data_IF_677055179676
#
_entry.id   IF_677055179676
#
_cell.length_a   1.000
_cell.length_b   1.000
_cell.length_c   1.000
_cell.angle_alpha   90.00
_cell.angle_beta   90.00
_cell.angle_gamma   90.00
#
_symmetry.space_group_name_H-M   'P 1'
#
loop_
_entity.id
_entity.type
_entity.pdbx_description
1 polymer ?
#
# COMPACT_ATOMS: atom_id res chain seq x y z
N UNK A 1 22.92 -9.61 12.92
CA UNK A 1 21.85 -8.86 13.63
C UNK A 1 21.58 -10.75 14.13
N UNK A 2 20.59 -10.55 15.77
CA UNK A 2 20.75 -11.81 15.94
C UNK A 2 19.59 -12.01 15.44
N UNK A 3 18.82 -13.44 15.61
CA UNK A 3 17.13 -14.13 15.14
C UNK A 3 16.66 -13.12 16.09
N UNK A 4 16.23 -12.60 16.83
CA UNK A 4 15.46 -11.65 17.64
C UNK A 4 14.75 -10.35 16.72
N UNK A 5 15.92 -9.83 16.75
CA UNK A 5 16.24 -8.87 15.59
C UNK A 5 15.64 -8.57 14.05
N UNK A 6 16.20 -9.96 13.54
CA UNK A 6 15.61 -10.22 12.27
C UNK A 6 14.26 -10.51 12.34
N UNK A 7 13.41 -11.34 13.42
CA UNK A 7 12.09 -11.57 13.31
C UNK A 7 11.75 -10.16 13.52
N UNK A 8 11.99 -9.20 14.15
CA UNK A 8 11.18 -8.17 14.91
C UNK A 8 11.18 -6.87 13.51
N UNK A 9 12.25 -6.95 12.68
CA UNK A 9 12.42 -5.79 11.37
C UNK A 9 11.35 -6.37 10.23
N UNK A 10 11.00 -8.23 10.45
CA UNK A 10 9.67 -8.82 9.45
C UNK A 10 8.75 -8.15 9.65
N UNK A 11 8.65 -8.52 11.20
CA UNK A 11 6.98 -8.14 11.91
C UNK A 11 6.73 -7.00 11.52
N UNK A 12 7.44 -6.26 11.80
CA UNK A 12 7.04 -4.85 11.72
C UNK A 12 6.92 -4.05 9.84
N UNK A 13 7.92 -4.49 9.18
CA UNK A 13 7.56 -4.66 7.70
C UNK A 13 5.97 -5.23 7.42
N UNK A 14 6.04 -6.61 7.23
CA UNK A 14 5.09 -7.20 6.97
C UNK A 14 3.48 -6.29 7.88
N UNK A 15 3.92 -5.84 9.03
CA UNK A 15 2.62 -4.88 9.33
C UNK A 15 2.51 -3.60 8.99
N UNK A 16 3.40 -2.79 8.49
CA UNK A 16 4.00 -1.69 7.77
C UNK A 16 2.71 -2.18 6.23
N UNK A 17 3.28 -2.90 5.63
CA UNK A 17 2.57 -3.47 4.37
C UNK A 17 1.42 -3.40 4.35
N UNK A 18 0.68 -4.11 5.47
CA UNK A 18 -0.50 -4.41 5.71
C UNK A 18 -1.81 -3.28 6.07
N UNK A 19 -0.46 -2.19 6.75
CA UNK A 19 -1.44 -0.97 6.73
C UNK A 19 -1.46 0.03 5.71
N UNK A 20 -0.37 0.40 4.72
CA UNK A 20 -0.73 0.68 3.57
C UNK A 20 -1.48 0.11 2.92
N UNK A 21 -1.89 -1.24 2.30
CA UNK A 21 -2.50 -1.91 1.69
C UNK A 21 -4.30 -1.37 1.98
N UNK A 22 -4.29 -1.55 3.59
CA UNK A 22 -5.17 -1.06 4.40
C UNK A 22 -5.66 0.64 4.00
N UNK A 23 -5.01 1.42 4.45
CA UNK A 23 -5.23 2.58 4.12
C UNK A 23 -5.67 2.71 2.34
N UNK A 24 -4.66 2.57 1.25
CA UNK A 24 -5.42 2.63 0.22
C UNK A 24 -6.33 1.88 -0.58
N UNK A 25 -7.03 1.25 0.33
CA UNK A 25 -8.22 0.63 0.20
C UNK A 25 -9.47 1.42 0.47
N UNK A 26 -8.97 1.90 2.25
CA UNK A 26 -9.53 3.13 2.85
C UNK A 26 -10.16 4.20 2.04
N UNK A 27 -9.01 4.35 1.81
CA UNK A 27 -9.09 6.02 0.98
C UNK A 27 -9.71 5.61 -0.49
N UNK A 28 -9.38 4.62 -1.02
CA UNK A 28 -10.22 4.35 -2.46
C UNK A 28 -11.99 4.32 -2.04
N UNK A 29 -12.20 3.94 -0.67
CA UNK A 29 -13.57 3.45 -0.32
C UNK A 29 -14.15 5.41 0.03
N UNK A 30 -13.73 5.81 0.57
CA UNK A 30 -14.05 6.87 1.19
C UNK A 30 -14.13 8.57 -0.19
N UNK A 31 -13.07 8.07 -1.19
CA UNK A 31 -12.96 8.69 -2.39
C UNK A 31 -14.28 8.55 -2.97
N UNK A 32 -14.66 7.42 -3.41
CA UNK A 32 -15.99 6.93 -3.96
C UNK A 32 -17.27 7.33 -3.26
N UNK A 33 -17.24 6.97 -1.95
CA UNK A 33 -18.05 7.90 -1.21
C UNK A 33 -18.67 9.23 -0.84
N UNK A 34 -17.16 9.95 -1.71
CA UNK A 34 -17.35 11.04 -1.57
C UNK A 34 -17.60 11.90 -2.93
N UNK A 35 -17.78 10.94 -4.15
CA UNK A 35 -17.90 11.28 -5.27
C UNK A 35 -19.20 11.25 -5.55
N UNK A 36 -20.05 10.16 -4.87
CA UNK A 36 -21.72 9.93 -4.80
C UNK A 36 -22.75 10.35 -4.56
N UNK A 37 -21.58 11.43 -3.26
CA UNK A 37 -22.32 12.28 -2.44
C UNK A 37 -22.50 13.47 -2.90
N UNK A 38 -21.37 13.76 -3.80
CA UNK A 38 -21.16 15.11 -3.87
C UNK A 38 -21.43 15.44 -5.53
N UNK A 39 -22.11 14.45 -6.65
CA UNK A 39 -22.43 14.46 -7.65
C UNK A 39 -21.74 15.55 -8.74
N UNK A 40 -20.82 15.51 -8.96
CA UNK A 40 -19.86 16.59 -10.02
C UNK A 40 -19.03 17.47 -10.04
N UNK A 41 -18.39 17.25 -8.90
CA UNK A 41 -16.70 18.66 -8.59
C UNK A 41 -16.00 18.04 -9.03
N UNK A 42 -15.32 16.39 -9.34
CA UNK A 42 -14.61 15.82 -10.23
C UNK A 42 -14.56 15.21 -10.91
N UNK A 43 -13.97 15.57 -12.21
CA UNK A 43 -13.23 15.28 -13.40
C UNK A 43 -12.92 13.47 -13.44
N UNK A 44 -12.91 13.67 -14.89
CA UNK A 44 -13.14 12.08 -15.41
C UNK A 44 -11.20 11.85 -15.08
N UNK A 45 -10.59 13.16 -15.84
CA UNK A 45 -9.09 12.81 -15.58
C UNK A 45 -8.38 12.81 -13.83
N UNK A 46 -9.11 13.72 -13.02
CA UNK A 46 -8.70 14.06 -11.30
C UNK A 46 -8.97 12.31 -11.05
N UNK A 47 -10.00 11.84 -11.07
CA UNK A 47 -10.32 10.21 -10.64
C UNK A 47 -9.43 9.15 -10.80
N UNK A 48 -9.63 9.21 -12.89
CA UNK A 48 -8.24 8.04 -13.20
C UNK A 48 -6.43 8.79 -12.48
N UNK A 49 -6.39 10.04 -12.32
CA UNK A 49 -5.06 10.56 -11.58
C UNK A 49 -5.17 9.61 -10.61
N UNK A 50 -6.44 9.32 -9.63
CA UNK A 50 -6.48 9.03 -8.16
C UNK A 50 -6.05 7.17 -8.14
N UNK A 51 -6.96 6.79 -9.50
CA UNK A 51 -6.86 5.55 -9.41
C UNK A 51 -5.82 4.62 -9.71
N UNK A 52 -5.20 5.43 -10.56
CA UNK A 52 -3.39 5.34 -10.73
C UNK A 52 -2.47 5.21 -9.70
N UNK A 53 -2.74 6.57 -8.87
CA UNK A 53 -1.88 7.08 -7.81
C UNK A 53 -1.97 5.28 -6.83
N UNK A 54 -3.25 5.39 -6.55
CA UNK A 54 -3.56 4.06 -5.27
C UNK A 54 -2.86 2.86 -5.74
N UNK A 55 -3.16 1.74 -7.27
CA UNK A 55 -2.76 1.15 -8.04
C UNK A 55 -1.01 1.18 -7.73
N UNK A 56 -0.70 2.56 -8.18
CA UNK A 56 0.99 2.62 -8.01
C UNK A 56 1.07 1.99 -6.55
N UNK A 57 0.64 2.93 -5.76
CA UNK A 57 1.12 2.41 -4.41
C UNK A 57 1.25 1.22 -3.71
N UNK A 58 0.21 0.73 -4.18
CA UNK A 58 -0.13 -1.18 -3.90
C UNK A 58 1.03 -1.97 -4.67
N UNK A 59 1.25 -1.31 -5.89
CA UNK A 59 2.55 -2.26 -6.81
C UNK A 59 3.86 -1.44 -6.56
N UNK A 60 4.54 -0.83 -6.04
CA UNK A 60 5.48 -0.22 -5.25
C UNK A 60 5.48 -1.31 -3.94
N UNK A 61 4.53 -1.13 -2.93
CA UNK A 61 4.57 -1.67 -1.79
C UNK A 61 4.76 -3.49 -2.42
N UNK A 62 4.06 -4.02 -3.18
CA UNK A 62 4.20 -5.49 -3.49
C UNK A 62 5.76 -5.41 -4.04
N UNK A 63 6.25 -4.25 -4.28
CA UNK A 63 8.11 -4.78 -5.23
C UNK A 63 8.22 -4.69 -3.66
N UNK A 64 8.22 -4.10 -2.85
CA UNK A 64 9.07 -3.80 -1.58
C UNK A 64 9.01 -5.02 -0.93
N UNK A 65 8.06 -5.92 -0.74
CA UNK A 65 7.44 -6.88 0.14
C UNK A 65 8.43 -8.10 -0.74
N UNK A 66 8.56 -7.94 -2.06
CA UNK A 66 9.38 -9.00 -2.23
C UNK A 66 10.58 -8.94 -2.29
N UNK A 67 11.30 -7.45 -2.88
CA UNK A 67 12.77 -7.56 -2.10
C UNK A 67 13.12 -7.50 -0.88
N UNK A 68 12.47 -7.66 0.05
CA UNK A 68 12.75 -7.78 1.31
C UNK A 68 12.53 -9.24 1.36
N UNK A 69 11.89 -10.28 1.04
CA UNK A 69 11.86 -11.71 0.90
C UNK A 69 13.13 -12.01 0.04
N UNK A 70 13.32 -11.69 -0.46
CA UNK A 70 15.12 -12.00 -1.46
C UNK A 70 16.37 -11.64 -0.53
N UNK A 71 15.90 -10.18 0.34
CA UNK A 71 16.90 -10.56 1.48
C UNK A 71 16.72 -10.84 2.57
N UNK A 72 16.06 -11.28 2.63
CA UNK A 72 15.80 -12.63 3.57
C UNK A 72 16.43 -13.46 3.81
N UNK A 73 16.16 -14.02 2.52
CA UNK A 73 16.63 -15.65 1.74
C UNK A 73 18.31 -15.54 1.29
N UNK A 74 18.72 -14.41 1.45
CA UNK A 74 20.51 -13.83 1.14
C UNK A 74 21.43 -14.15 2.71
N UNK A 75 20.56 -13.53 4.05
CA UNK A 75 21.15 -13.16 5.17
C UNK A 75 20.44 -14.64 6.27
N UNK A 76 19.78 -15.47 5.59
CA UNK A 76 19.83 -16.69 6.63
C UNK A 76 20.83 -17.86 5.93
#
# INVERSE_FOLDING_TARGET
MNLSEVAQIKHDLLNSITIINSLTKSTTNIFLQVINKNQGNISDEQMNIFFESMDLIRHQTAKIEKYFQVLQDILI
#
